data_IF_077622633047
#
_entry.id   IF_077622633047
#
_cell.length_a   1.000
_cell.length_b   1.000
_cell.length_c   1.000
_cell.angle_alpha   90.00
_cell.angle_beta   90.00
_cell.angle_gamma   90.00
#
_symmetry.space_group_name_H-M   'P 1'
#
loop_
_entity.id
_entity.type
_entity.pdbx_description
1 polymer ?
#
# COMPACT_ATOMS: atom_id res chain seq x y z
N UNK A 1 -58.50 -39.11 39.52
CA UNK A 1 -58.11 -38.25 40.46
C UNK A 1 -57.33 -37.44 39.91
N UNK A 2 -57.91 -36.07 40.10
CA UNK A 2 -57.25 -34.62 39.34
C UNK A 2 -56.08 -34.11 40.26
N UNK A 3 -54.99 -33.42 39.50
CA UNK A 3 -54.05 -32.66 40.47
C UNK A 3 -53.67 -31.20 39.46
N UNK A 4 -54.42 -30.51 40.01
CA UNK A 4 -54.43 -28.95 39.37
C UNK A 4 -52.98 -28.39 39.51
N UNK A 5 -52.47 -28.03 38.42
CA UNK A 5 -51.19 -27.07 38.55
C UNK A 5 -51.54 -25.95 38.28
N UNK A 6 -51.17 -25.16 39.17
CA UNK A 6 -51.52 -23.22 39.22
C UNK A 6 -50.68 -22.70 38.61
N UNK A 7 -50.51 -21.87 37.76
CA UNK A 7 -49.67 -21.35 36.90
C UNK A 7 -49.29 -19.80 37.62
N UNK A 8 -48.02 -19.44 37.51
CA UNK A 8 -47.60 -18.24 38.13
C UNK A 8 -47.24 -17.54 37.47
N UNK A 9 -47.79 -16.76 36.68
CA UNK A 9 -47.14 -15.51 35.49
C UNK A 9 -46.26 -14.49 36.61
N UNK A 10 -45.14 -14.75 36.38
CA UNK A 10 -44.01 -13.70 36.71
C UNK A 10 -44.03 -12.49 35.93
N UNK A 11 -44.28 -11.19 35.65
CA UNK A 11 -44.35 -10.38 35.07
C UNK A 11 -42.75 -9.81 35.29
N UNK A 12 -41.88 -10.30 34.25
CA UNK A 12 -40.62 -9.26 34.30
C UNK A 12 -40.69 -7.98 33.99
N UNK A 13 -40.64 -6.63 34.30
CA UNK A 13 -40.34 -5.73 33.54
C UNK A 13 -38.71 -5.53 32.96
N UNK A 14 -38.33 -5.52 31.93
CA UNK A 14 -37.09 -5.60 31.09
C UNK A 14 -36.97 -4.34 30.83
N UNK A 15 -36.79 -2.98 32.22
CA UNK A 15 -35.90 -1.80 31.88
C UNK A 15 -34.72 -2.11 30.52
N UNK A 16 -35.57 -1.35 29.55
CA UNK A 16 -34.27 -0.78 28.45
C UNK A 16 -33.53 0.19 29.05
N UNK A 17 -32.29 -0.27 29.48
CA UNK A 17 -31.39 1.05 29.39
C UNK A 17 -30.40 0.84 28.02
N UNK A 18 -31.05 1.97 27.43
CA UNK A 18 -30.14 2.10 26.50
C UNK A 18 -28.80 3.15 26.72
N UNK A 19 -27.75 2.50 26.77
CA UNK A 19 -26.26 2.80 26.95
C UNK A 19 -26.43 3.47 25.41
N UNK A 20 -26.43 4.75 25.45
CA UNK A 20 -25.67 5.60 24.30
C UNK A 20 -24.13 5.27 24.99
N UNK A 21 -23.54 5.00 23.81
CA UNK A 21 -21.89 4.91 23.55
C UNK A 21 -21.88 6.01 22.82
N UNK A 22 -21.62 7.37 23.89
CA UNK A 22 -20.34 8.85 23.45
C UNK A 22 -19.41 7.89 23.41
N UNK A 23 -18.78 7.74 22.14
CA UNK A 23 -17.41 8.07 21.96
C UNK A 23 -16.82 9.39 22.05
N UNK A 24 -15.59 8.72 23.01
CA UNK A 24 -14.76 9.71 23.49
C UNK A 24 -14.92 11.25 22.67
N UNK A 25 -14.76 12.17 22.56
CA UNK A 25 -14.62 13.30 21.97
C UNK A 25 -13.32 13.48 21.76
N UNK A 26 -12.51 13.43 20.93
CA UNK A 26 -11.44 13.99 20.08
C UNK A 26 -10.87 14.96 20.69
N UNK A 27 -9.53 15.19 20.99
CA UNK A 27 -8.88 16.19 21.75
C UNK A 27 -9.15 17.41 20.47
N UNK A 28 -9.29 18.03 20.45
CA UNK A 28 -9.40 19.71 19.32
C UNK A 28 -7.87 19.68 19.16
N UNK A 29 -7.49 20.31 18.08
CA UNK A 29 -6.17 20.85 17.93
C UNK A 29 -6.25 22.31 18.04
N UNK A 30 -5.10 22.92 18.96
CA UNK A 30 -5.42 24.32 19.78
C UNK A 30 -5.37 25.45 18.64
N UNK A 31 -4.95 25.25 17.18
CA UNK A 31 -4.90 26.20 16.22
C UNK A 31 -6.12 26.16 15.58
N UNK A 32 -7.18 25.48 15.20
CA UNK A 32 -7.98 25.31 14.30
C UNK A 32 -9.55 25.36 14.71
N UNK A 33 -9.64 24.39 15.99
CA UNK A 33 -10.41 23.78 17.21
C UNK A 33 -11.25 22.39 16.58
N UNK A 34 -10.63 22.00 15.49
CA UNK A 34 -11.08 20.64 15.00
C UNK A 34 -10.36 19.48 15.95
N UNK A 35 -10.92 18.07 15.98
CA UNK A 35 -10.25 17.10 16.41
C UNK A 35 -9.04 16.51 15.60
N UNK A 36 -8.20 16.02 15.66
CA UNK A 36 -6.97 15.71 15.03
C UNK A 36 -7.49 14.77 13.89
N UNK A 37 -6.70 14.66 12.61
CA UNK A 37 -6.74 13.63 11.52
C UNK A 37 -8.39 13.65 10.66
N UNK A 38 -9.32 14.77 11.05
CA UNK A 38 -10.40 15.28 9.92
C UNK A 38 -10.04 16.24 9.33
N UNK A 39 -11.02 15.78 8.15
CA UNK A 39 -11.18 17.16 7.13
C UNK A 39 -11.77 18.22 7.63
N UNK A 40 -11.30 19.36 7.41
CA UNK A 40 -11.98 20.36 8.30
C UNK A 40 -10.97 21.29 7.23
N UNK A 41 -11.89 22.71 7.35
CA UNK A 41 -11.44 23.80 6.39
C UNK A 41 -10.10 24.37 7.02
N UNK A 42 -9.47 24.80 5.84
CA UNK A 42 -8.20 25.62 5.85
C UNK A 42 -6.69 24.46 6.15
N UNK A 43 -7.23 23.12 6.71
CA UNK A 43 -6.54 21.81 6.94
C UNK A 43 -5.77 21.63 5.89
N UNK A 44 -4.82 20.83 5.56
CA UNK A 44 -3.76 20.41 4.18
C UNK A 44 -4.83 19.42 4.22
N UNK A 45 -4.36 18.97 2.69
CA UNK A 45 -5.02 17.49 2.11
C UNK A 45 -4.02 17.30 1.40
N UNK A 46 -3.17 16.27 1.94
CA UNK A 46 -1.97 16.10 0.93
C UNK A 46 -1.48 15.11 0.27
N UNK A 47 -2.66 14.41 0.43
CA UNK A 47 -3.18 13.00 -0.03
C UNK A 47 -4.14 13.14 -1.39
N UNK A 48 -4.56 14.10 -1.54
CA UNK A 48 -6.08 14.37 -2.42
C UNK A 48 -5.26 15.54 -3.35
N UNK A 49 -6.18 15.43 -4.25
CA UNK A 49 -6.00 15.96 -5.83
C UNK A 49 -7.13 17.46 -5.49
N UNK A 50 -6.37 18.32 -5.92
CA UNK A 50 -6.91 19.76 -6.41
C UNK A 50 -8.30 19.02 -7.08
N UNK A 51 -9.73 19.41 -6.41
CA UNK A 51 -11.27 18.79 -6.91
C UNK A 51 -11.39 17.90 -5.96
N UNK A 52 -10.72 17.10 -5.30
CA UNK A 52 -11.44 15.84 -4.67
C UNK A 52 -11.66 16.29 -3.94
N UNK A 53 -13.50 15.75 -3.11
CA UNK A 53 -14.28 16.20 -2.07
C UNK A 53 -14.52 15.39 -0.82
N UNK A 54 -14.50 15.56 0.28
CA UNK A 54 -14.71 15.09 1.39
C UNK A 54 -15.63 15.33 2.13
N UNK A 55 -16.79 14.94 3.14
CA UNK A 55 -18.17 15.41 3.95
C UNK A 55 -16.95 15.50 5.23
N UNK A 56 -16.96 16.58 5.79
CA UNK A 56 -16.37 16.79 7.44
C UNK A 56 -17.64 16.26 8.21
N UNK A 57 -16.88 15.32 9.07
CA UNK A 57 -17.69 14.76 9.84
C UNK A 57 -18.20 15.98 11.22
N UNK A 58 -17.78 17.07 10.93
CA UNK A 58 -18.08 18.02 12.17
C UNK A 58 -19.07 18.95 10.95
N UNK A 59 -19.09 19.53 10.63
CA UNK A 59 -19.78 20.79 9.77
C UNK A 59 -20.88 19.87 9.18
N UNK A 60 -20.92 18.51 8.50
CA UNK A 60 -21.31 18.02 7.76
C UNK A 60 -21.50 18.69 6.23
N UNK A 61 -21.06 19.71 5.80
CA UNK A 61 -20.34 20.44 4.68
C UNK A 61 -19.32 19.40 4.03
N UNK A 62 -19.80 19.75 2.31
CA UNK A 62 -18.91 19.14 1.40
C UNK A 62 -17.73 19.93 1.41
N UNK A 63 -16.50 18.96 1.41
CA UNK A 63 -15.37 19.91 1.74
C UNK A 63 -14.73 19.92 0.02
N UNK A 64 -13.96 20.69 -0.78
CA UNK A 64 -12.80 20.41 -1.79
C UNK A 64 -11.54 20.99 -1.70
N UNK A 65 -10.46 19.52 -2.40
CA UNK A 65 -9.30 19.89 -2.06
C UNK A 65 -8.87 21.17 -3.07
N UNK A 66 -8.15 22.15 -2.48
CA UNK A 66 -7.93 23.51 -3.48
C UNK A 66 -7.02 24.19 -3.32
N UNK A 67 -5.82 24.55 -4.45
CA UNK A 67 -4.67 25.80 -3.91
C UNK A 67 -5.18 26.95 -3.18
N UNK A 68 -4.58 26.98 -1.80
CA UNK A 68 -4.84 28.65 -0.96
C UNK A 68 -3.47 29.33 -1.17
N UNK A 69 -2.93 30.02 -1.33
CA UNK A 69 -1.77 30.27 -1.51
C UNK A 69 -0.61 28.75 -2.10
N UNK A 70 -1.13 28.29 -3.06
CA UNK A 70 0.11 27.00 -3.36
C UNK A 70 0.02 26.19 -2.72
N UNK A 71 -0.13 25.91 -1.64
CA UNK A 71 -0.90 24.98 -0.57
C UNK A 71 -1.92 24.24 -1.29
N UNK A 72 -2.05 22.68 -0.68
CA UNK A 72 -3.22 22.12 -1.08
C UNK A 72 -4.38 22.09 0.71
N UNK A 73 -4.88 22.47 0.48
CA UNK A 73 -5.85 22.70 1.54
C UNK A 73 -7.76 22.46 1.49
N UNK A 74 -8.46 22.12 2.33
CA UNK A 74 -9.73 21.51 2.28
C UNK A 74 -10.38 22.67 2.62
N UNK A 75 -11.28 23.58 1.58
CA UNK A 75 -12.16 24.48 1.85
C UNK A 75 -13.91 24.09 1.57
N UNK A 76 -14.61 24.94 2.09
CA UNK A 76 -15.92 24.34 1.95
C UNK A 76 -16.08 24.42 0.93
N UNK A 77 -16.91 23.53 0.24
CA UNK A 77 -17.22 23.93 -1.52
C UNK A 77 -18.47 24.66 -1.59
N UNK A 78 -18.22 25.60 -3.07
CA UNK A 78 -19.10 26.63 -3.02
C UNK A 78 -18.82 28.07 -2.10
N UNK A 79 -18.01 27.64 -1.06
CA UNK A 79 -17.75 29.30 -0.60
C UNK A 79 -16.63 30.30 -1.28
N UNK A 80 -16.55 31.66 -0.91
CA UNK A 80 -15.43 32.12 -1.56
C UNK A 80 -13.80 31.94 -1.07
N UNK A 81 -12.72 31.75 -1.86
CA UNK A 81 -11.62 31.52 -1.12
C UNK A 81 -11.10 32.41 -0.10
N UNK A 82 -10.22 32.07 0.61
CA UNK A 82 -9.69 33.22 1.72
C UNK A 82 -8.89 34.11 0.72
N UNK A 83 -9.18 35.69 1.20
CA UNK A 83 -7.95 36.62 0.39
C UNK A 83 -6.67 36.63 0.53
N UNK A 84 -6.27 36.59 -0.56
CA UNK A 84 -4.57 36.33 -0.02
C UNK A 84 -3.73 37.03 0.64
N UNK A 85 -2.97 36.88 1.67
CA UNK A 85 -2.35 38.05 2.66
C UNK A 85 -1.65 39.07 1.54
N UNK A 86 -2.09 40.47 1.97
CA UNK A 86 -1.33 41.56 1.04
C UNK A 86 -0.02 41.30 1.48
N UNK A 87 1.20 41.47 0.33
CA UNK A 87 2.35 41.37 0.76
C UNK A 87 2.88 42.12 1.70
N UNK A 88 3.73 42.06 2.72
CA UNK A 88 4.45 42.93 3.69
C UNK A 88 5.42 43.12 3.12
N UNK A 89 6.19 43.82 3.34
CA UNK A 89 7.86 44.77 2.54
C UNK A 89 8.78 43.41 3.51
N UNK A 90 9.64 43.08 2.73
CA UNK A 90 10.77 42.68 3.59
C UNK A 90 11.54 43.51 4.76
N UNK A 91 11.69 42.96 6.16
CA UNK A 91 12.55 43.11 6.88
C UNK A 91 13.91 42.07 7.36
N UNK A 92 14.92 42.82 6.86
CA UNK A 92 16.17 41.80 7.11
C UNK A 92 16.39 41.69 8.94
N UNK A 93 16.56 41.16 9.70
CA UNK A 93 16.86 40.89 11.36
C UNK A 93 17.53 39.75 11.84
N UNK A 94 18.87 39.64 11.20
CA UNK A 94 19.60 38.90 12.49
C UNK A 94 18.72 38.20 13.73
N UNK A 95 18.64 37.21 14.09
CA UNK A 95 18.67 36.36 15.34
C UNK A 95 19.18 35.42 15.67
N UNK A 96 20.16 35.04 16.54
CA UNK A 96 20.65 34.00 17.64
C UNK A 96 19.42 33.00 18.01
N UNK A 97 19.94 31.93 18.33
CA UNK A 97 18.69 30.88 19.09
C UNK A 97 19.07 31.04 20.76
N UNK A 98 17.69 30.48 20.76
CA UNK A 98 17.45 30.15 22.52
C UNK A 98 16.72 28.96 22.88
N UNK A 99 16.93 28.06 23.50
CA UNK A 99 17.12 26.64 23.87
C UNK A 99 16.34 26.47 24.69
N UNK A 100 15.38 24.94 24.53
CA UNK A 100 14.48 24.13 24.96
C UNK A 100 13.06 24.66 25.37
N UNK A 101 12.43 23.73 25.09
CA UNK A 101 11.90 23.16 25.81
C UNK A 101 10.87 21.76 25.05
N UNK A 102 10.85 20.18 25.60
CA UNK A 102 10.59 19.35 24.95
C UNK A 102 9.18 18.92 24.62
N UNK A 103 8.76 18.69 24.00
CA UNK A 103 7.70 17.85 23.60
C UNK A 103 7.82 16.87 22.30
N UNK A 104 7.27 15.71 22.85
CA UNK A 104 7.60 14.17 22.02
C UNK A 104 6.50 14.18 20.48
N UNK A 105 6.62 15.15 19.80
CA UNK A 105 5.42 14.72 18.58
C UNK A 105 6.51 14.33 17.84
N UNK A 106 6.38 13.09 17.51
CA UNK A 106 6.81 12.02 16.56
C UNK A 106 7.08 12.94 15.17
N UNK A 107 8.14 13.63 15.10
CA UNK A 107 9.02 14.32 14.01
C UNK A 107 8.76 12.81 13.25
N UNK A 108 7.95 12.14 12.33
CA UNK A 108 8.54 11.66 10.89
C UNK A 108 8.78 12.75 9.81
N UNK A 109 10.02 12.77 9.47
CA UNK A 109 10.67 14.15 8.82
C UNK A 109 9.57 13.38 7.22
N UNK A 110 9.30 14.81 7.06
CA UNK A 110 8.77 14.58 5.83
C UNK A 110 9.56 14.30 4.46
N UNK A 111 10.06 13.10 4.24
CA UNK A 111 10.79 12.91 3.17
C UNK A 111 10.35 13.57 1.80
N UNK A 112 11.02 14.48 1.46
CA UNK A 112 10.88 15.36 0.45
C UNK A 112 11.70 14.42 -0.73
N UNK A 113 11.34 13.64 -1.63
CA UNK A 113 11.22 13.15 -2.85
C UNK A 113 11.31 13.58 -4.21
N UNK A 114 12.87 13.85 -4.71
CA UNK A 114 12.89 14.60 -5.93
C UNK A 114 13.69 13.69 -6.61
N UNK A 115 12.47 13.01 -7.60
CA UNK A 115 12.90 12.00 -8.55
C UNK A 115 14.12 12.34 -9.63
N UNK A 116 14.99 11.31 -9.62
CA UNK A 116 15.85 11.49 -10.59
C UNK A 116 15.50 11.64 -12.39
N UNK A 117 14.83 10.80 -12.80
CA UNK A 117 14.10 10.32 -13.61
C UNK A 117 12.51 10.17 -13.36
N UNK A 118 11.56 10.42 -14.67
CA UNK A 118 10.58 11.38 -14.83
C UNK A 118 10.08 10.59 -16.25
N UNK A 119 9.31 9.55 -16.13
CA UNK A 119 8.43 9.15 -17.47
C UNK A 119 8.60 9.73 -18.48
N UNK A 120 9.17 10.24 -19.65
CA UNK A 120 9.19 10.94 -21.13
C UNK A 120 7.53 10.62 -21.67
N UNK A 121 6.98 11.70 -22.18
CA UNK A 121 6.00 11.92 -22.57
C UNK A 121 6.00 11.26 -24.02
N UNK A 122 6.92 10.96 -24.52
CA UNK A 122 7.18 9.71 -26.10
C UNK A 122 7.00 8.16 -25.23
N UNK A 123 7.21 8.18 -24.43
CA UNK A 123 6.84 6.81 -23.54
C UNK A 123 5.25 6.66 -23.42
N UNK A 124 4.64 8.04 -22.90
CA UNK A 124 3.39 7.90 -21.93
C UNK A 124 2.87 7.92 -23.83
N UNK A 125 3.25 8.45 -24.96
CA UNK A 125 2.54 8.79 -26.25
C UNK A 125 2.61 7.03 -27.10
N UNK A 126 3.11 5.84 -26.22
CA UNK A 126 2.96 4.38 -26.59
C UNK A 126 2.29 3.70 -26.05
N UNK A 127 1.32 4.77 -24.57
CA UNK A 127 0.29 3.97 -23.79
C UNK A 127 -1.19 4.21 -23.88
N UNK A 128 -2.05 3.78 -23.96
CA UNK A 128 -3.47 4.67 -23.23
C UNK A 128 -3.13 3.88 -21.67
N UNK A 129 -3.28 5.33 -20.95
CA UNK A 129 -3.59 5.58 -19.66
C UNK A 129 -4.65 5.84 -18.92
N UNK A 130 -4.93 5.23 -18.14
CA UNK A 130 -6.27 5.30 -17.18
C UNK A 130 -6.06 5.83 -15.98
N UNK A 131 -6.05 7.33 -15.63
CA UNK A 131 -5.22 7.59 -14.46
C UNK A 131 -6.35 7.69 -13.24
N UNK A 132 -6.31 7.79 -12.05
CA UNK A 132 -6.76 8.13 -10.91
C UNK A 132 -8.46 7.28 -10.95
N UNK A 133 -8.33 5.81 -11.13
CA UNK A 133 -9.40 5.02 -11.74
C UNK A 133 -9.72 4.72 -9.83
N UNK A 134 -10.63 4.87 -9.69
CA UNK A 134 -11.05 4.66 -8.11
C UNK A 134 -11.69 2.94 -7.90
N UNK A 135 -11.07 2.51 -7.13
CA UNK A 135 -11.18 1.00 -7.31
C UNK A 135 -12.24 0.51 -5.81
N UNK A 136 -12.30 1.67 -4.98
CA UNK A 136 -13.42 1.50 -4.11
C UNK A 136 -13.51 3.05 -3.26
N UNK A 137 -14.69 3.04 -2.50
CA UNK A 137 -15.17 4.54 -1.77
C UNK A 137 -14.96 4.78 -1.18
N UNK A 138 -14.25 3.97 -0.39
CA UNK A 138 -14.29 3.66 1.10
C UNK A 138 -12.72 4.51 1.94
N UNK A 139 -12.09 4.99 1.15
CA UNK A 139 -10.80 5.53 1.27
C UNK A 139 -10.73 6.93 -0.12
N UNK A 140 -10.12 7.88 -0.15
CA UNK A 140 -9.70 8.42 -1.22
C UNK A 140 -8.08 8.15 -1.18
N UNK A 141 -7.48 7.08 -0.63
CA UNK A 141 -6.61 6.17 -1.33
C UNK A 141 -6.89 5.16 -2.21
N UNK A 142 -7.87 4.69 -2.25
CA UNK A 142 -8.48 3.82 -2.98
C UNK A 142 -8.37 3.81 -4.66
N UNK A 143 -7.24 4.23 -5.10
CA UNK A 143 -7.30 4.72 -6.60
C UNK A 143 -6.04 3.77 -7.61
N UNK A 144 -5.90 3.82 -8.59
CA UNK A 144 -4.94 3.27 -9.30
C UNK A 144 -4.86 3.65 -10.72
N UNK A 145 -3.45 3.74 -11.48
CA UNK A 145 -3.48 3.69 -12.44
C UNK A 145 -3.32 2.63 -13.46
N UNK A 146 -4.16 2.74 -14.52
CA UNK A 146 -3.59 1.68 -15.50
C UNK A 146 -2.63 2.08 -17.17
N UNK A 147 -1.76 1.32 -17.50
CA UNK A 147 -0.80 1.95 -18.50
C UNK A 147 -0.63 0.51 -19.26
N UNK A 148 -1.45 0.74 -20.03
CA UNK A 148 -2.25 0.49 -21.26
C UNK A 148 -0.93 0.19 -22.70
N UNK A 149 -0.45 -0.77 -22.89
CA UNK A 149 0.13 -0.92 -24.45
C UNK A 149 -0.50 -0.94 -25.77
N UNK A 150 -0.18 0.04 -26.66
CA UNK A 150 -0.96 0.63 -27.71
C UNK A 150 -0.62 -0.62 -29.09
N UNK A 151 -1.77 -0.64 -29.35
CA UNK A 151 -1.69 -1.63 -30.46
C UNK A 151 -1.40 -2.91 -29.94
N UNK A 152 -2.21 -3.74 -28.84
CA UNK A 152 -1.93 -4.71 -28.16
C UNK A 152 -3.16 -5.07 -27.61
N UNK A 153 -3.93 -6.38 -28.42
CA UNK A 153 -5.42 -7.20 -28.18
C UNK A 153 -4.92 -7.15 -26.52
N UNK A 154 -5.68 -7.73 -25.53
CA UNK A 154 -5.96 -8.05 -24.44
C UNK A 154 -4.23 -8.84 -23.72
N UNK A 155 -3.92 -7.62 -23.50
CA UNK A 155 -2.54 -7.48 -22.91
C UNK A 155 -2.71 -8.77 -21.73
N UNK A 156 -1.48 -9.19 -21.06
CA UNK A 156 -1.36 -9.53 -19.71
C UNK A 156 -1.37 -8.34 -18.73
N UNK A 157 -1.79 -8.75 -17.17
CA UNK A 157 -1.92 -7.47 -16.33
C UNK A 157 -0.70 -7.59 -15.65
N UNK A 158 0.05 -6.79 -14.70
CA UNK A 158 0.56 -6.84 -13.71
C UNK A 158 -0.09 -5.98 -12.68
N UNK A 159 0.15 -6.20 -11.69
CA UNK A 159 -0.68 -5.32 -10.88
C UNK A 159 0.21 -4.79 -9.37
N UNK A 160 0.70 -3.49 -9.83
CA UNK A 160 1.86 -3.09 -8.97
C UNK A 160 1.80 -2.62 -7.80
N UNK A 161 2.72 -2.81 -6.86
CA UNK A 161 2.57 -2.04 -5.17
C UNK A 161 3.74 -1.36 -5.25
N UNK A 162 3.25 -0.14 -5.01
CA UNK A 162 4.51 0.99 -4.57
C UNK A 162 5.41 0.20 -3.28
N UNK A 163 6.43 0.68 -3.19
CA UNK A 163 7.41 0.42 -2.21
C UNK A 163 6.84 1.79 -1.00
N UNK A 164 8.06 2.27 0.05
CA UNK A 164 7.96 3.02 1.05
C UNK A 164 7.46 2.94 2.58
N UNK A 165 8.27 1.53 2.64
CA UNK A 165 7.48 1.18 4.15
C UNK A 165 6.55 1.30 4.60
N UNK A 166 5.36 1.23 4.27
CA UNK A 166 3.72 1.51 4.13
C UNK A 166 3.73 3.36 4.50
N UNK A 167 4.21 3.75 4.83
CA UNK A 167 4.39 5.48 4.98
C UNK A 167 4.50 6.56 4.28
N UNK A 168 4.91 5.68 3.04
CA UNK A 168 4.87 7.13 1.72
C UNK A 168 4.55 6.22 0.61
N UNK A 169 4.57 7.19 -0.31
CA UNK A 169 4.48 6.49 -1.79
C UNK A 169 2.97 6.62 -2.02
N UNK A 170 2.42 6.07 -3.70
CA UNK A 170 1.73 6.43 -4.28
C UNK A 170 0.87 5.88 -5.82
N UNK A 171 0.22 5.31 -6.09
CA UNK A 171 0.27 5.14 -7.94
C UNK A 171 1.33 5.50 -8.64
N UNK A 172 1.24 7.19 -8.25
CA UNK A 172 2.46 8.05 -9.11
C UNK A 172 3.56 7.36 -9.27
N UNK A 173 4.42 6.62 -8.21
CA UNK A 173 5.28 6.37 -7.96
C UNK A 173 6.00 5.29 -9.79
N UNK A 174 5.18 4.74 -10.19
CA UNK A 174 5.33 3.92 -11.75
C UNK A 174 5.68 5.22 -12.42
N UNK A 175 5.64 6.14 -12.21
CA UNK A 175 5.99 7.46 -13.24
C UNK A 175 7.22 8.11 -13.06
N UNK A 176 7.95 7.35 -12.11
CA UNK A 176 9.23 7.83 -11.62
C UNK A 176 10.33 6.53 -11.44
N UNK A 177 11.67 7.54 -11.73
CA UNK A 177 12.95 6.46 -11.26
C UNK A 177 13.21 5.24 -12.06
N UNK A 178 13.09 4.14 -11.55
CA UNK A 178 13.73 3.01 -11.42
C UNK A 178 12.34 1.92 -12.42
N UNK A 179 11.35 2.25 -11.30
CA UNK A 179 10.12 1.69 -11.69
C UNK A 179 9.34 2.52 -13.01
N UNK A 180 9.62 3.61 -13.12
CA UNK A 180 9.08 3.89 -14.85
C UNK A 180 9.97 3.27 -15.89
N UNK A 181 11.51 2.86 -15.68
CA UNK A 181 12.22 2.23 -16.66
C UNK A 181 11.89 0.85 -16.68
N UNK A 182 11.29 0.20 -15.46
CA UNK A 182 10.28 -1.27 -15.83
C UNK A 182 9.49 -0.73 -15.94
N UNK A 183 8.39 -0.21 -15.85
CA UNK A 183 7.19 0.04 -16.98
C UNK A 183 7.40 0.19 -18.40
N UNK A 184 8.62 1.15 -18.80
CA UNK A 184 8.81 0.97 -20.30
C UNK A 184 9.40 -0.08 -20.41
N UNK A 185 9.80 -1.11 -20.03
CA UNK A 185 10.11 -2.37 -20.50
C UNK A 185 8.97 -3.45 -20.40
N UNK A 186 7.71 -3.07 -19.34
CA UNK A 186 6.53 -4.02 -19.60
C UNK A 186 5.86 -3.51 -20.34
N UNK A 187 5.60 -2.54 -21.25
CA UNK A 187 5.20 -1.66 -22.06
C UNK A 187 5.66 -2.04 -23.53
N UNK A 188 7.15 -1.78 -23.94
CA UNK A 188 7.52 -2.55 -24.88
C UNK A 188 7.48 -4.03 -25.34
N UNK A 189 7.42 -4.65 -23.90
CA UNK A 189 6.86 -6.33 -24.37
C UNK A 189 5.67 -6.68 -23.85
N UNK A 190 4.53 -5.66 -24.51
CA UNK A 190 3.30 -6.03 -24.78
C UNK A 190 2.20 -6.60 -23.29
N UNK A 191 2.77 -5.32 -21.97
CA UNK A 191 2.66 -6.40 -21.03
C UNK A 191 1.68 -5.10 -19.96
N UNK A 192 0.48 -5.07 -19.76
CA UNK A 192 -0.21 -3.83 -19.22
C UNK A 192 0.30 -3.71 -17.75
N UNK A 193 0.20 -2.64 -16.86
CA UNK A 193 0.51 -2.62 -15.44
C UNK A 193 -0.57 -1.90 -15.24
N UNK A 194 -1.08 -1.84 -13.72
CA UNK A 194 -2.23 -1.13 -12.81
C UNK A 194 -0.97 -0.77 -11.73
N UNK A 195 -0.82 0.48 -11.72
CA UNK A 195 -0.08 0.83 -10.21
C UNK A 195 -1.18 1.27 -9.57
N UNK A 196 -0.92 0.80 -8.32
CA UNK A 196 -2.06 0.63 -7.13
C UNK A 196 -2.00 1.42 -6.09
N UNK A 197 -2.53 1.86 -5.15
CA UNK A 197 -2.76 2.80 -3.71
C UNK A 197 -3.10 2.58 -2.80
N UNK A 198 -2.95 2.00 -2.13
CA UNK A 198 -3.25 1.56 -0.98
C UNK A 198 -2.92 2.34 0.44
N UNK A 199 -3.48 2.39 1.67
CA UNK A 199 -3.94 3.13 2.74
C UNK A 199 -2.19 2.55 3.48
N UNK A 200 -1.89 3.94 3.56
CA UNK A 200 -0.57 3.82 4.27
C UNK A 200 -0.64 3.64 5.84
N UNK A 201 0.03 3.89 6.97
CA UNK A 201 0.25 3.34 8.10
C UNK A 201 -0.72 4.78 8.85
N UNK A 202 -0.54 5.91 8.57
CA UNK A 202 -0.98 6.85 8.92
C UNK A 202 -2.45 6.91 9.04
N UNK A 203 -2.99 6.44 8.00
CA UNK A 203 -4.44 6.12 7.62
C UNK A 203 -5.13 5.16 8.47
N UNK A 204 -4.50 3.64 8.16
CA UNK A 204 -4.92 2.75 8.95
C UNK A 204 -3.65 1.29 9.01
N UNK A 205 -3.32 0.81 10.05
CA UNK A 205 -2.60 -0.13 10.37
C UNK A 205 -2.91 -1.69 9.62
N UNK A 206 -1.98 -2.52 9.83
CA UNK A 206 -2.27 -3.80 9.26
C UNK A 206 -3.81 -4.44 9.72
N UNK A 207 -4.27 -4.55 8.65
CA UNK A 207 -3.86 -5.38 7.67
C UNK A 207 -4.65 -4.41 6.78
N UNK A 208 -4.52 -3.57 6.62
CA UNK A 208 -5.56 -2.46 5.56
C UNK A 208 -4.57 -2.25 4.16
N UNK A 209 -3.66 -2.19 3.92
CA UNK A 209 -2.84 -2.16 2.53
C UNK A 209 -2.97 -3.63 1.80
N UNK A 210 -3.39 -4.57 2.75
CA UNK A 210 -3.18 -5.98 2.42
C UNK A 210 -4.95 -5.95 1.66
N UNK A 211 -5.76 -5.73 2.87
CA UNK A 211 -7.01 -5.98 1.72
C UNK A 211 -7.33 -5.09 1.05
N UNK A 212 -6.65 -3.26 0.86
CA UNK A 212 -6.71 -2.73 -0.32
C UNK A 212 -6.09 -3.25 -1.91
N UNK A 213 -4.75 -3.89 -1.67
CA UNK A 213 -4.18 -5.16 -2.49
C UNK A 213 -5.27 -5.85 -3.27
N UNK A 214 -5.57 -7.20 -2.18
CA UNK A 214 -5.99 -7.87 -2.96
C UNK A 214 -8.01 -7.02 -3.20
N UNK A 215 -8.47 -6.22 -3.18
CA UNK A 215 -9.55 -5.17 -3.41
C UNK A 215 -9.58 -4.67 -4.49
N UNK A 216 -8.34 -4.70 -5.07
CA UNK A 216 -7.77 -3.93 -6.12
C UNK A 216 -7.50 -4.78 -7.69
N UNK A 217 -6.98 -6.13 -7.08
CA UNK A 217 -6.98 -7.05 -7.99
C UNK A 217 -8.24 -7.83 -8.16
N UNK A 218 -8.71 -7.69 -7.38
CA UNK A 218 -10.55 -8.14 -7.92
C UNK A 218 -11.27 -7.00 -8.50
N UNK A 219 -10.95 -5.87 -8.51
CA UNK A 219 -11.92 -5.17 -8.85
C UNK A 219 -11.10 -4.70 -10.46
N UNK A 220 -10.14 -4.80 -10.78
CA UNK A 220 -8.92 -5.05 -12.11
C UNK A 220 -9.82 -6.29 -12.66
N UNK A 221 -9.44 -7.09 -12.41
CA UNK A 221 -10.36 -8.29 -13.02
C UNK A 221 -11.77 -8.25 -13.23
N UNK A 222 -12.70 -8.05 -12.64
CA UNK A 222 -14.74 -7.77 -12.52
C UNK A 222 -14.25 -6.71 -13.75
N UNK A 223 -13.44 -5.61 -13.76
CA UNK A 223 -13.66 -4.49 -14.96
C UNK A 223 -12.44 -5.07 -16.14
N UNK A 224 -12.21 -5.81 -16.57
CA UNK A 224 -11.06 -6.71 -17.53
C UNK A 224 -11.90 -5.93 -18.66
N UNK A 225 -13.03 -5.80 -18.91
CA UNK A 225 -13.43 -5.86 -20.56
C UNK A 225 -13.51 -4.63 -21.35
N UNK A 226 -13.67 -3.66 -19.71
CA UNK A 226 -13.89 -1.86 -19.54
C UNK A 226 -12.73 -1.51 -20.44
N UNK A 227 -11.69 -1.95 -19.44
CA UNK A 227 -9.94 -1.60 -20.02
C UNK A 227 -9.63 -1.92 -20.69
N UNK A 228 -9.64 -3.58 -21.08
CA UNK A 228 -8.96 -4.27 -22.42
C UNK A 228 -8.00 -5.55 -22.15
N UNK A 229 -7.43 -5.31 -21.20
CA UNK A 229 -6.72 -6.49 -20.51
C UNK A 229 -7.43 -8.00 -20.53
N UNK A 230 -6.50 -9.01 -20.17
CA UNK A 230 -7.16 -10.36 -20.27
C UNK A 230 -7.36 -10.58 -18.89
N UNK A 231 -8.18 -10.91 -17.88
CA UNK A 231 -8.77 -11.25 -16.83
C UNK A 231 -8.11 -12.78 -16.43
N UNK A 232 -7.57 -13.56 -17.34
CA UNK A 232 -6.77 -14.97 -16.81
C UNK A 232 -5.45 -14.30 -16.87
N UNK A 233 -4.44 -13.56 -17.31
CA UNK A 233 -3.19 -13.10 -17.08
C UNK A 233 -2.96 -12.35 -16.33
N UNK A 234 -3.32 -12.65 -15.00
CA UNK A 234 -2.57 -11.48 -13.98
C UNK A 234 -1.33 -12.23 -13.51
N UNK A 235 -0.47 -11.07 -12.55
CA UNK A 235 0.40 -11.31 -12.18
C UNK A 235 0.62 -9.91 -10.85
N UNK A 236 1.09 -10.20 -9.59
CA UNK A 236 1.51 -9.27 -8.75
C UNK A 236 3.09 -9.01 -8.61
N UNK A 237 3.14 -7.28 -8.47
CA UNK A 237 4.83 -7.38 -8.67
C UNK A 237 4.95 -6.05 -7.34
N UNK A 238 6.01 -5.83 -7.07
CA UNK A 238 5.95 -4.48 -6.22
C UNK A 238 7.28 -4.47 -5.42
N UNK A 239 8.01 -3.69 -5.16
CA UNK A 239 9.11 -3.14 -4.25
C UNK A 239 9.48 -3.04 -2.71
N UNK A 240 10.28 -3.57 -2.13
CA UNK A 240 10.46 -3.48 -0.38
C UNK A 240 8.65 -3.47 0.05
N UNK A 241 8.66 -2.81 0.64
CA UNK A 241 7.25 -2.66 1.83
C UNK A 241 5.61 -3.30 0.18
N UNK A 242 5.56 -2.91 -0.65
CA UNK A 242 4.66 -3.45 -1.80
C UNK A 242 5.33 -4.61 -2.56
N UNK A 243 6.22 -5.02 -1.96
CA UNK A 243 6.72 -6.13 -2.71
C UNK A 243 5.80 -7.41 -1.68
N UNK A 244 5.96 -7.05 -0.14
CA UNK A 244 5.52 -7.70 0.56
C UNK A 244 4.08 -7.57 -0.06
N UNK A 245 3.02 -6.58 -0.24
CA UNK A 245 1.65 -6.62 -0.52
C UNK A 245 1.78 -7.75 -2.21
N UNK A 246 2.34 -7.64 -2.81
CA UNK A 246 2.29 -8.70 -4.09
C UNK A 246 2.94 -10.35 -3.51
N UNK A 247 4.02 -10.24 -2.84
CA UNK A 247 4.21 -12.19 -2.13
C UNK A 247 2.32 -12.26 -1.13
N UNK A 248 2.11 -11.58 -0.83
CA UNK A 248 0.74 -12.06 0.13
C UNK A 248 -0.30 -11.97 -0.70
N UNK A 249 -0.55 -11.05 -2.48
CA UNK A 249 -1.39 -11.14 -2.77
C UNK A 249 -1.19 -12.76 -3.45
N UNK A 250 -0.68 -12.99 -3.75
CA UNK A 250 0.20 -13.92 -4.96
C UNK A 250 -0.33 -15.57 -4.26
N UNK A 251 0.33 -15.15 -2.83
CA UNK A 251 0.09 -16.60 -2.24
C UNK A 251 -0.97 -16.65 -1.51
N UNK A 252 -1.58 -16.01 -1.04
CA UNK A 252 -3.01 -16.07 -0.39
C UNK A 252 -4.15 -16.03 -1.57
N UNK A 253 -4.05 -15.65 -2.55
CA UNK A 253 -4.91 -15.51 -3.79
C UNK A 253 -6.62 -15.80 -3.53
N UNK A 254 -6.80 -16.79 -3.53
CA UNK A 254 -8.26 -16.93 -2.80
C UNK A 254 -8.55 -17.60 -1.80
N UNK A 255 -7.30 -18.14 -0.71
CA UNK A 255 -7.66 -18.48 0.20
C UNK A 255 -7.94 -17.54 1.17
N UNK A 256 -9.22 -17.97 2.30
CA UNK A 256 -9.43 -17.00 3.71
C UNK A 256 -8.08 -16.70 4.34
N UNK A 257 -8.08 -14.99 4.40
CA UNK A 257 -7.04 -14.48 4.96
C UNK A 257 -7.55 -13.26 5.56
N UNK A 258 -6.75 -12.70 6.51
CA UNK A 258 -6.87 -11.28 7.04
C UNK A 258 -6.71 -10.30 6.23
N UNK A 259 -7.09 -10.53 4.85
CA UNK A 259 -6.41 -9.46 3.62
C UNK A 259 -7.94 -9.32 3.01
N UNK A 260 -8.97 -10.19 3.19
CA UNK A 260 -9.72 -10.57 3.00
C UNK A 260 -11.39 -9.54 3.39
N UNK A 261 -12.16 -8.43 2.53
CA UNK A 261 -12.64 -7.90 3.07
C UNK A 261 -14.16 -8.36 2.86
N UNK A 262 -15.03 -8.59 3.92
CA UNK A 262 -16.29 -9.45 3.51
C UNK A 262 -17.30 -8.21 2.63
N UNK A 263 -17.08 -6.68 2.75
CA UNK A 263 -17.71 -5.69 2.10
C UNK A 263 -17.39 -5.32 1.00
N UNK A 264 -16.24 -6.19 0.40
CA UNK A 264 -15.83 -6.20 -0.91
C UNK A 264 -16.83 -6.75 -2.01
N UNK A 265 -17.65 -5.42 -2.88
CA UNK A 265 -18.38 -5.96 -3.94
C UNK A 265 -17.93 -6.91 -4.52
N UNK A 266 -16.74 -7.30 -5.12
CA UNK A 266 -16.02 -7.56 -5.82
C UNK A 266 -15.58 -9.10 -4.97
N UNK A 267 -15.69 -9.53 -3.89
CA UNK A 267 -15.17 -10.51 -3.24
C UNK A 267 -15.34 -11.96 -3.70
N UNK A 268 -16.04 -12.35 -4.67
CA UNK A 268 -16.39 -13.61 -5.54
C UNK A 268 -15.25 -13.57 -6.41
N UNK A 269 -15.17 -12.50 -6.92
CA UNK A 269 -13.90 -12.35 -7.94
C UNK A 269 -12.99 -12.69 -7.62
N UNK A 270 -12.17 -13.90 -8.00
CA UNK A 270 -10.82 -14.45 -7.68
C UNK A 270 -9.24 -13.21 -7.81
N UNK A 271 -8.77 -13.41 -6.58
CA UNK A 271 -7.32 -12.43 -6.73
C UNK A 271 -6.06 -13.33 -6.65
N UNK A 272 -6.38 -14.50 -6.99
CA UNK A 272 -4.96 -15.66 -7.53
C UNK A 272 -4.73 -15.15 -8.82
N UNK A 273 -3.58 -15.15 -8.93
CA UNK A 273 -2.43 -14.18 -10.30
C UNK A 273 -1.82 -16.00 -10.58
N UNK A 274 -1.05 -15.70 -11.83
CA UNK A 274 -0.03 -16.74 -12.47
C UNK A 274 1.03 -16.30 -12.09
N UNK A 275 1.84 -15.21 -11.39
CA UNK A 275 3.21 -14.72 -11.06
C UNK A 275 3.25 -13.70 -10.07
N UNK A 276 4.46 -13.88 -9.26
CA UNK A 276 4.98 -13.03 -8.61
C UNK A 276 5.88 -12.29 -8.78
N UNK A 277 6.66 -10.73 -9.11
CA UNK A 277 7.77 -10.38 -9.11
C UNK A 277 8.05 -9.73 -7.92
N UNK A 278 8.83 -9.93 -7.24
CA UNK A 278 9.40 -9.77 -5.91
C UNK A 278 11.04 -8.70 -6.05
N UNK A 279 10.48 -7.47 -5.37
CA UNK A 279 12.05 -6.94 -5.91
C UNK A 279 12.43 -6.95 -3.92
N UNK A 280 13.33 -7.03 -3.84
CA UNK A 280 13.66 -7.34 -2.13
C UNK A 280 12.65 -6.83 -1.47
N UNK A 281 11.52 -7.58 -1.01
CA UNK A 281 11.25 -7.99 -0.42
C UNK A 281 10.52 -8.74 0.95
N UNK A 282 10.33 -8.86 2.14
CA UNK A 282 10.17 -9.66 3.28
C UNK A 282 8.30 -10.43 2.76
N UNK A 283 9.04 -11.98 3.14
CA UNK A 283 7.38 -13.03 3.30
C UNK A 283 6.67 -13.10 5.11
N UNK A 284 7.72 -12.60 6.13
CA UNK A 284 7.61 -12.67 7.32
C UNK A 284 8.27 -11.56 8.07
N UNK A 285 6.98 -10.51 8.83
CA UNK A 285 7.58 -9.23 9.56
C UNK A 285 7.94 -9.76 11.15
N UNK A 286 7.31 -11.38 11.40
CA UNK A 286 8.24 -11.14 12.87
C UNK A 286 9.40 -12.45 12.15
N UNK A 287 9.65 -12.91 10.97
CA UNK A 287 11.13 -13.42 11.14
C UNK A 287 11.86 -12.82 10.64
N UNK A 288 11.89 -11.64 9.97
CA UNK A 288 12.43 -10.43 9.79
C UNK A 288 13.51 -10.19 10.97
N UNK A 289 13.29 -9.84 11.91
CA UNK A 289 14.25 -9.28 12.75
C UNK A 289 15.56 -10.85 12.76
N UNK A 290 15.12 -11.91 12.90
CA UNK A 290 15.82 -13.01 13.23
C UNK A 290 17.35 -13.04 11.76
N UNK A 291 16.07 -12.80 10.84
CA UNK A 291 16.62 -12.69 9.87
C UNK A 291 17.94 -11.72 9.25
N UNK A 292 17.80 -10.74 9.74
CA UNK A 292 18.43 -9.50 10.05
C UNK A 292 19.94 -9.68 10.47
N UNK A 293 19.19 -10.36 12.08
CA UNK A 293 20.73 -11.03 12.95
C UNK A 293 21.55 -11.71 12.05
N UNK A 294 20.77 -12.66 11.02
CA UNK A 294 21.99 -13.43 10.73
C UNK A 294 22.54 -12.78 9.36
N UNK A 295 22.46 -11.99 9.51
CA UNK A 295 22.96 -11.31 7.88
C UNK A 295 23.94 -9.97 8.27
N UNK A 296 24.98 -9.88 8.53
CA UNK A 296 25.96 -8.89 9.34
C UNK A 296 25.90 -7.83 7.94
N UNK A 297 25.45 -7.24 7.79
CA UNK A 297 25.75 -5.87 7.29
C UNK A 297 26.21 -4.76 7.26
N UNK A 298 26.69 -4.23 6.60
CA UNK A 298 27.25 -2.48 6.73
C UNK A 298 26.22 -1.92 6.22
N UNK A 299 25.72 -1.48 8.09
CA UNK A 299 24.51 -0.41 8.06
C UNK A 299 24.94 0.67 7.48
N UNK A 300 26.03 1.31 7.14
CA UNK A 300 26.56 2.68 6.83
C UNK A 300 25.99 2.83 5.52
N UNK A 301 26.02 1.63 4.50
CA UNK A 301 26.06 1.35 3.17
C UNK A 301 24.14 1.61 3.23
N UNK A 302 23.39 1.45 4.87
CA UNK A 302 21.87 1.56 4.12
C UNK A 302 21.38 2.66 4.03
N UNK A 303 20.57 3.14 2.62
CA UNK A 303 20.03 4.32 2.70
C UNK A 303 18.63 4.50 3.16
N UNK A 304 17.89 3.31 3.99
CA UNK A 304 17.05 3.64 4.75
C UNK A 304 17.13 3.19 6.23
N UNK A 305 17.43 3.49 6.96
CA UNK A 305 18.06 2.89 8.57
C UNK A 305 16.55 2.59 9.05
N UNK A 306 16.66 1.13 9.84
CA UNK A 306 16.24 0.85 10.75
C UNK A 306 15.55 1.69 11.19
N UNK A 307 13.95 1.63 11.41
CA UNK A 307 13.69 2.67 12.44
C UNK A 307 13.98 1.71 13.95
N UNK A 308 14.52 2.88 14.80
CA UNK A 308 14.73 2.58 15.92
C UNK A 308 13.71 2.61 16.86
N UNK A 309 13.95 1.38 17.83
CA UNK A 309 12.88 1.17 18.87
C UNK A 309 11.54 0.05 18.60
N UNK A 310 11.00 0.06 19.20
CA UNK A 310 9.87 -1.12 19.13
C UNK A 310 8.46 -0.57 18.38
N UNK A 311 8.42 0.18 17.79
CA UNK A 311 7.85 0.78 16.64
C UNK A 311 8.07 0.49 15.38
N UNK A 312 7.31 -0.48 14.75
CA UNK A 312 6.49 -1.11 13.16
C UNK A 312 5.91 0.30 12.95
N UNK A 313 6.36 0.72 11.44
CA UNK A 313 5.54 1.52 11.02
C UNK A 313 4.51 1.24 10.54
N UNK A 314 4.20 0.22 10.23
CA UNK A 314 2.52 -0.62 9.88
C UNK A 314 1.82 -1.44 10.64
N UNK A 315 2.51 -2.01 11.88
CA UNK A 315 2.05 -2.84 12.36
C UNK A 315 1.74 -1.74 14.25
N UNK A 316 2.44 -1.07 14.49
CA UNK A 316 2.31 -0.04 15.65
C UNK A 316 3.74 -0.89 16.81
N UNK A 317 2.96 -0.87 18.26
CA UNK A 317 4.24 -1.09 19.01
C UNK A 317 4.24 -2.60 18.93
N UNK A 318 5.24 -3.34 18.54
CA UNK A 318 5.81 -4.77 18.60
C UNK A 318 6.05 -5.28 19.90
N UNK A 319 6.34 -4.64 20.88
CA UNK A 319 5.96 -5.66 22.21
C UNK A 319 4.65 -5.58 22.85
N UNK A 320 3.61 -5.17 22.21
CA UNK A 320 2.48 -5.54 22.37
C UNK A 320 1.88 -6.76 21.36
N UNK A 321 1.35 -7.89 22.70
CA UNK A 321 0.95 -9.27 22.46
C UNK A 321 0.21 -9.26 21.10
N UNK A 322 -0.97 -8.34 20.64
CA UNK A 322 -1.56 -8.17 19.78
C UNK A 322 -1.36 -7.93 18.76
N UNK A 323 -0.15 -7.12 18.84
CA UNK A 323 0.69 -6.52 17.55
C UNK A 323 1.18 -7.59 16.91
N UNK A 324 2.10 -8.50 17.75
CA UNK A 324 2.88 -9.64 17.37
C UNK A 324 2.03 -10.87 17.13
N UNK A 325 0.94 -11.21 17.09
CA UNK A 325 -0.24 -12.11 17.08
C UNK A 325 -0.36 -11.17 15.40
N UNK A 326 -0.83 -9.91 15.89
CA UNK A 326 -1.20 -9.59 14.05
C UNK A 326 -0.23 -10.05 13.17
N UNK A 327 1.61 -9.75 13.70
CA UNK A 327 2.73 -10.06 12.58
C UNK A 327 2.55 -11.14 12.21
N UNK A 328 2.73 -12.09 13.20
CA UNK A 328 2.58 -13.45 12.73
C UNK A 328 1.32 -14.00 11.70
N UNK A 329 -0.02 -13.09 11.99
CA UNK A 329 -0.79 -13.74 11.08
C UNK A 329 -0.87 -13.10 9.84
N UNK A 330 0.45 -11.85 9.51
CA UNK A 330 0.45 -11.67 8.64
C UNK A 330 2.19 -12.61 7.83
N UNK A 331 2.46 -13.48 8.70
CA UNK A 331 3.51 -14.11 7.99
C UNK A 331 2.91 -14.88 6.52
N UNK A 332 3.66 -15.21 5.66
CA UNK A 332 2.92 -15.87 4.32
C UNK A 332 3.46 -17.32 4.27
N UNK A 333 4.18 -17.98 5.15
CA UNK A 333 4.59 -19.28 4.93
C UNK A 333 3.49 -20.08 4.81
N UNK A 334 2.67 -19.98 6.00
CA UNK A 334 1.44 -20.70 6.63
C UNK A 334 0.41 -20.84 5.10
N UNK A 335 0.05 -20.07 4.82
CA UNK A 335 -0.61 -19.71 3.63
C UNK A 335 0.37 -20.42 1.75
N UNK A 336 1.45 -20.29 2.14
CA UNK A 336 2.15 -21.12 1.23
C UNK A 336 2.07 -22.43 1.10
N UNK A 337 2.27 -22.76 2.29
CA UNK A 337 1.90 -24.10 2.52
C UNK A 337 0.62 -24.91 2.42
N UNK A 338 -0.49 -24.11 2.83
CA UNK A 338 -1.74 -24.50 2.30
C UNK A 338 -2.49 -23.94 1.13
N UNK A 339 -1.41 -23.62 -0.17
CA UNK A 339 -1.55 -23.18 -1.22
C UNK A 339 -2.32 -24.49 -2.13
N UNK A 340 -3.50 -24.35 -2.74
CA UNK A 340 -3.57 -25.05 -3.84
C UNK A 340 -3.00 -25.13 -5.03
N UNK A 341 -2.22 -24.28 -5.36
CA UNK A 341 -2.00 -23.58 -6.35
C UNK A 341 -0.44 -22.64 -6.51
N UNK A 342 0.35 -22.26 -6.72
CA UNK A 342 1.65 -21.86 -6.48
C UNK A 342 1.69 -20.94 -7.75
N UNK A 343 1.47 -19.88 -7.21
CA UNK A 343 2.26 -18.77 -8.41
C UNK A 343 3.73 -18.99 -9.23
N UNK A 344 4.10 -19.07 -10.02
CA UNK A 344 5.38 -18.47 -10.50
C UNK A 344 6.23 -17.10 -9.97
N UNK A 345 7.63 -17.21 -9.35
CA UNK A 345 8.17 -16.53 -8.25
C UNK A 345 9.08 -15.86 -9.44
N UNK A 346 9.12 -14.37 -9.37
CA UNK A 346 10.55 -13.76 -10.05
C UNK A 346 10.85 -12.82 -8.37
N UNK A 347 12.12 -13.40 -8.39
CA UNK A 347 12.80 -13.06 -7.13
C UNK A 347 13.91 -12.19 -7.36
N UNK A 348 14.25 -10.98 -7.16
CA UNK A 348 15.38 -9.94 -7.16
C UNK A 348 15.63 -9.55 -5.96
N UNK A 349 16.58 -9.41 -5.31
CA UNK A 349 17.51 -9.11 -4.38
C UNK A 349 19.02 -8.42 -4.24
N UNK A 350 19.25 -7.75 -3.83
CA UNK A 350 20.88 -7.22 -3.46
C UNK A 350 21.58 -7.99 -2.66
N UNK A 351 22.87 -8.63 -3.02
CA UNK A 351 23.27 -8.98 -1.87
C UNK A 351 23.28 -8.20 -0.61
N UNK A 352 24.29 -6.73 -0.36
CA UNK A 352 24.47 -6.03 0.60
C UNK A 352 23.11 -5.22 0.78
N UNK A 353 22.00 -5.83 0.70
CA UNK A 353 20.44 -4.93 1.37
C UNK A 353 20.74 -5.49 2.75
N UNK A 354 21.00 -4.29 3.38
CA UNK A 354 20.73 -4.09 5.17
C UNK A 354 19.29 -3.45 5.42
N UNK A 355 18.13 -3.41 4.80
CA UNK A 355 17.17 -2.85 5.09
C UNK A 355 16.12 -4.22 5.17
N UNK A 356 16.09 -5.06 4.19
CA UNK A 356 15.61 -6.14 4.20
C UNK A 356 16.93 -7.28 4.11
N UNK A 357 16.65 -8.32 4.89
CA UNK A 357 17.87 -9.04 4.93
C UNK A 357 17.73 -10.08 3.82
N UNK A 358 18.48 -10.13 3.00
CA UNK A 358 18.53 -11.22 1.42
C UNK A 358 18.07 -12.70 1.71
N UNK A 359 18.33 -13.09 2.93
CA UNK A 359 17.84 -14.19 3.59
C UNK A 359 16.42 -14.65 3.52
N UNK A 360 15.36 -13.59 3.48
CA UNK A 360 14.19 -13.49 3.39
C UNK A 360 13.74 -14.00 2.09
N UNK A 361 14.42 -13.38 0.89
CA UNK A 361 14.32 -14.08 -0.47
C UNK A 361 14.48 -15.50 -0.40
N UNK A 362 15.72 -15.74 -0.12
CA UNK A 362 16.56 -17.12 0.04
C UNK A 362 15.40 -17.95 0.62
N UNK A 363 14.80 -17.90 1.94
CA UNK A 363 13.99 -18.32 3.09
C UNK A 363 12.55 -18.50 1.94
N UNK A 364 12.02 -17.59 1.06
CA UNK A 364 11.05 -17.85 0.09
C UNK A 364 11.49 -18.82 -0.82
N UNK A 365 12.34 -18.19 -1.48
CA UNK A 365 12.74 -19.23 -2.65
C UNK A 365 12.55 -20.94 -2.43
N UNK A 366 14.01 -20.65 -1.69
CA UNK A 366 13.67 -22.67 -0.61
C UNK A 366 12.35 -23.08 -0.21
N UNK A 367 11.25 -22.22 0.30
CA UNK A 367 9.91 -22.73 0.69
C UNK A 367 9.37 -22.95 -0.49
N UNK A 368 9.15 -21.93 -1.24
CA UNK A 368 8.70 -22.49 -2.58
C UNK A 368 8.70 -23.44 -3.53
N UNK A 369 10.20 -23.69 -3.53
CA UNK A 369 11.28 -25.06 -4.19
C UNK A 369 10.60 -26.08 -3.24
N UNK A 370 10.28 -26.15 -2.44
CA UNK A 370 10.42 -27.40 -1.45
C UNK A 370 8.62 -27.82 -1.41
N UNK A 371 7.84 -26.93 -1.75
CA UNK A 371 6.70 -27.49 -2.21
C UNK A 371 6.35 -27.58 -3.81
N UNK A 372 7.48 -27.65 -4.75
CA UNK A 372 7.60 -28.25 -5.66
C UNK A 372 7.05 -26.87 -6.34
N UNK A 373 6.88 -25.64 -6.11
CA UNK A 373 6.12 -24.14 -7.17
C UNK A 373 7.58 -23.94 -7.96
N UNK A 374 7.70 -22.62 -8.62
CA UNK A 374 8.83 -22.36 -9.55
C UNK A 374 8.94 -21.17 -8.99
N UNK A 375 10.36 -21.38 -8.48
CA UNK A 375 11.19 -19.75 -8.11
C UNK A 375 12.12 -19.78 -8.67
N UNK A 376 12.85 -18.12 -9.38
CA UNK A 376 13.47 -17.58 -10.06
C UNK A 376 14.57 -16.30 -9.27
N UNK A 377 15.30 -16.68 -8.00
CA UNK A 377 15.72 -16.43 -6.98
C UNK A 377 17.38 -15.59 -7.83
N UNK A 378 17.29 -14.06 -8.45
CA UNK A 378 18.56 -13.44 -8.61
C UNK A 378 18.84 -12.48 -7.55
N UNK A 379 19.82 -13.26 -7.17
CA UNK A 379 20.90 -12.48 -6.24
C UNK A 379 21.70 -11.44 -6.55
N UNK A 380 21.81 -9.80 -6.82
CA UNK A 380 22.81 -9.00 -7.23
C UNK A 380 23.72 -8.90 -6.58
N UNK A 381 24.90 -9.11 -7.06
CA UNK A 381 26.28 -8.92 -6.18
C UNK A 381 26.11 -7.39 -5.47
N UNK A 382 26.68 -6.81 -4.29
CA UNK A 382 27.07 -5.34 -3.94
C UNK A 382 26.02 -4.31 -3.99
N UNK A 383 24.78 -4.90 -4.69
CA UNK A 383 23.62 -4.31 -4.40
C UNK A 383 22.91 -3.68 -3.32
N UNK A 384 22.95 -2.82 -3.00
CA UNK A 384 21.82 -1.97 -1.34
C UNK A 384 20.29 -2.50 -1.94
N UNK A 385 19.87 -1.99 -0.66
CA UNK A 385 18.42 -1.83 -0.29
C UNK A 385 17.65 -0.78 -2.18
N UNK A 386 16.80 -1.25 -2.88
CA UNK A 386 16.39 -0.22 -4.00
C UNK A 386 17.65 -0.07 -5.02
N UNK A 387 18.67 -0.92 -4.93
CA UNK A 387 19.72 -0.63 -5.74
C UNK A 387 19.65 -0.51 -7.37
N UNK A 388 20.13 -0.07 -8.25
CA UNK A 388 19.59 -0.07 -9.48
C UNK A 388 19.86 -1.20 -10.43
N UNK A 389 20.88 -1.92 -9.90
CA UNK A 389 21.27 -3.09 -10.23
C UNK A 389 20.31 -4.16 -9.85
N UNK A 390 19.44 -4.34 -8.92
CA UNK A 390 18.12 -5.04 -8.90
C UNK A 390 17.23 -4.29 -9.83
N UNK A 391 16.76 -3.59 -10.27
CA UNK A 391 15.85 -3.42 -11.39
C UNK A 391 16.34 -3.95 -12.59
N UNK A 392 17.48 -3.04 -12.76
CA UNK A 392 17.81 -4.25 -14.35
C UNK A 392 17.93 -5.33 -14.18
N UNK A 393 18.03 -6.27 -13.11
CA UNK A 393 17.87 -7.76 -13.11
C UNK A 393 16.54 -8.30 -13.37
N UNK A 394 15.55 -7.26 -12.76
CA UNK A 394 13.89 -7.73 -12.86
C UNK A 394 14.15 -6.93 -14.71
N UNK A 395 14.07 -5.87 -14.90
CA UNK A 395 14.20 -5.61 -16.61
C UNK A 395 14.06 -6.37 -17.60
N UNK A 396 15.65 -7.40 -17.21
CA UNK A 396 15.94 -8.57 -17.63
C UNK A 396 15.06 -9.40 -17.98
N UNK A 397 13.97 -9.88 -17.06
CA UNK A 397 13.79 -10.73 -16.77
C UNK A 397 12.23 -10.99 -17.65
N UNK A 398 11.69 -9.50 -17.78
CA UNK A 398 10.59 -9.15 -18.51
C UNK A 398 10.01 -10.37 -19.34
N UNK A 399 10.90 -10.89 -20.66
CA UNK A 399 10.34 -11.46 -21.48
C UNK A 399 10.59 -13.42 -20.90
N UNK A 400 10.98 -13.34 -19.69
CA UNK A 400 10.27 -14.93 -19.22
C UNK A 400 9.19 -14.66 -18.34
N UNK A 401 8.96 -13.26 -18.23
CA UNK A 401 7.83 -12.90 -17.20
C UNK A 401 6.28 -13.12 -17.94
N UNK A 402 6.90 -12.46 -19.22
CA UNK A 402 5.71 -12.39 -20.33
C UNK A 402 5.09 -13.81 -20.64
N UNK A 403 6.45 -14.89 -20.71
CA UNK A 403 6.22 -15.96 -20.97
C UNK A 403 5.38 -16.81 -20.52
N UNK A 404 5.65 -16.95 -19.15
CA UNK A 404 4.55 -17.27 -18.15
C UNK A 404 2.98 -16.60 -18.22
N UNK A 405 3.27 -15.67 -17.90
CA UNK A 405 1.54 -15.23 -18.34
C UNK A 405 1.06 -15.69 -19.52
N UNK A 406 1.49 -15.76 -20.61
CA UNK A 406 0.81 -16.00 -21.81
C UNK A 406 0.94 -18.21 -21.80
N UNK A 407 1.73 -18.19 -21.38
CA UNK A 407 1.88 -19.65 -21.38
C UNK A 407 0.78 -20.29 -20.43
N UNK A 408 -0.12 -19.83 -19.25
CA UNK A 408 -1.32 -20.30 -17.81
C UNK A 408 -2.31 -20.41 -18.61
N UNK A 409 -2.20 -21.90 -18.97
CA UNK A 409 -3.89 -22.65 -19.30
C UNK A 409 -4.62 -22.25 -18.23
N UNK A 410 -5.71 -21.98 -18.51
CA UNK A 410 -7.06 -21.46 -18.19
C UNK A 410 -7.56 -23.07 -16.96
#
# INVERSE_FOLDING_TARGET
MSSKRKSWLSLLLVSSLTFALTSPARAANPDDGYPQGVAAPGRTCPNSEVGFTAVSEITQKTLICTLINGEKKWWIQGEPLPAAPAATPTATSNATPSANNGDSSSNVPEIQYTPKYKLPAKSLAKMKVFENVIYSRNSPTHRLDIYMPKGVVKPPLIVWTHGGGFVFGDEDFMKFDESAKLLEVFIKNGIAVASVNYRLAQEALFPAAGVDTKRAIRFLRANASKYGYDPKKFATGGDSAGSYLALMAGITGDQSSPFDDSNDPNLKTSAAVTAVIDLFGNADFFEMPLNNAKYPCDQSKNPYPVAAGNMHPWFGDITDPKVQDAMKSGGLYPYLKAAKSIPVFYIFHGSDDCSVSPYDSKNLDKAVKTLNGKSNLTSVPGAIHGGEGVWKAAMKAVPSIKKTLVAAKN
#
